data_IF_748112863613
#
_entry.id   IF_748112863613
#
_cell.length_a   1.000
_cell.length_b   1.000
_cell.length_c   1.000
_cell.angle_alpha   90.00
_cell.angle_beta   90.00
_cell.angle_gamma   90.00
#
_symmetry.space_group_name_H-M   'P 1'
#
loop_
_entity.id
_entity.type
_entity.pdbx_description
1 polymer ?
#
# COMPACT_ATOMS: atom_id res chain seq x y z
N UNK A 1 -10.69 -19.64 17.19
CA UNK A 1 -10.43 -19.94 15.54
C UNK A 1 -9.74 -19.52 14.53
N UNK A 2 -9.00 -19.50 14.08
CA UNK A 2 -7.64 -19.08 13.48
C UNK A 2 -7.93 -17.73 12.94
N UNK A 3 -7.55 -17.04 13.23
CA UNK A 3 -7.24 -15.30 12.20
C UNK A 3 -6.59 -15.57 11.67
N UNK A 4 -6.69 -16.01 9.72
CA UNK A 4 -5.88 -16.36 9.12
C UNK A 4 -5.38 -15.22 8.16
N UNK A 5 -4.30 -14.42 8.80
CA UNK A 5 -3.69 -13.48 7.82
C UNK A 5 -3.58 -14.14 6.09
N UNK A 6 -4.33 -14.21 5.12
CA UNK A 6 -3.79 -14.89 3.99
C UNK A 6 -3.50 -14.30 3.31
N UNK A 7 -2.17 -14.11 3.50
CA UNK A 7 -0.46 -13.30 3.22
C UNK A 7 -0.46 -13.94 2.15
N UNK A 8 -0.63 -13.38 0.99
CA UNK A 8 -0.26 -13.72 -0.47
C UNK A 8 0.64 -14.50 -0.84
N UNK A 9 0.60 -15.70 -1.39
CA UNK A 9 1.90 -17.07 -1.70
C UNK A 9 2.84 -16.27 -2.04
N UNK A 10 4.22 -16.98 -2.20
CA UNK A 10 5.25 -16.61 -2.58
C UNK A 10 5.22 -16.81 -4.04
N UNK A 11 4.72 -17.40 -4.78
CA UNK A 11 4.97 -18.07 -6.18
C UNK A 11 4.20 -16.79 -6.56
N UNK A 12 3.13 -16.39 -5.59
CA UNK A 12 2.39 -15.24 -6.74
C UNK A 12 3.22 -13.80 -6.67
N UNK A 13 3.42 -13.69 -5.47
CA UNK A 13 4.65 -12.73 -5.09
C UNK A 13 5.60 -12.33 -5.96
N UNK A 14 5.99 -13.29 -6.57
CA UNK A 14 7.33 -13.42 -6.96
C UNK A 14 6.83 -13.15 -8.39
N UNK A 15 6.26 -13.51 -9.20
CA UNK A 15 5.54 -13.77 -10.61
C UNK A 15 4.87 -11.93 -10.34
N UNK A 16 4.52 -11.35 -9.48
CA UNK A 16 4.33 -9.71 -9.32
C UNK A 16 5.84 -9.14 -9.82
N UNK A 17 7.04 -9.53 -9.15
CA UNK A 17 8.02 -9.03 -9.31
C UNK A 17 8.74 -9.17 -10.64
N UNK A 18 8.25 -10.18 -11.19
CA UNK A 18 8.79 -10.48 -12.58
C UNK A 18 8.06 -9.83 -13.91
N UNK A 19 6.96 -9.34 -13.45
CA UNK A 19 6.18 -8.69 -14.51
C UNK A 19 6.67 -7.35 -14.25
N UNK A 20 6.54 -6.70 -12.50
CA UNK A 20 7.16 -5.04 -12.68
C UNK A 20 8.57 -5.76 -13.29
N UNK A 21 9.53 -6.44 -12.70
CA UNK A 21 10.88 -6.19 -13.99
C UNK A 21 10.88 -5.92 -15.12
N UNK A 22 10.10 -6.19 -16.13
CA UNK A 22 10.11 -6.20 -17.53
C UNK A 22 10.21 -4.32 -17.42
N UNK A 23 8.85 -4.04 -17.09
CA UNK A 23 8.94 -2.64 -17.23
C UNK A 23 9.73 -1.42 -16.10
N UNK A 24 10.74 -2.09 -15.45
CA UNK A 24 11.61 -1.20 -14.40
C UNK A 24 12.25 -0.59 -14.95
N UNK A 25 13.45 -0.84 -15.58
CA UNK A 25 14.55 -0.17 -16.19
C UNK A 25 14.06 1.08 -17.15
N UNK A 26 13.02 1.04 -18.10
CA UNK A 26 12.18 1.93 -18.81
C UNK A 26 11.72 3.03 -17.92
N UNK A 27 10.67 2.67 -16.78
CA UNK A 27 10.38 3.29 -16.04
C UNK A 27 11.04 4.23 -15.01
N UNK A 28 12.33 3.80 -14.68
CA UNK A 28 13.17 4.42 -14.10
C UNK A 28 13.81 5.62 -14.91
N UNK A 29 14.44 5.18 -16.03
CA UNK A 29 14.99 5.96 -16.98
C UNK A 29 13.50 6.78 -17.25
N UNK A 30 12.46 6.71 -17.64
CA UNK A 30 11.35 7.62 -17.34
C UNK A 30 11.41 9.22 -16.27
N UNK A 31 11.56 8.32 -15.44
CA UNK A 31 11.04 9.13 -13.98
C UNK A 31 12.43 10.05 -13.76
N UNK A 32 13.92 9.57 -13.95
CA UNK A 32 15.15 10.68 -13.89
C UNK A 32 15.05 11.91 -14.87
N UNK A 33 14.32 11.19 -15.98
CA UNK A 33 14.34 12.30 -17.36
C UNK A 33 13.42 13.55 -17.11
N UNK A 34 11.91 12.69 -16.45
CA UNK A 34 10.85 13.78 -16.39
C UNK A 34 11.35 14.31 -14.85
N UNK A 35 12.43 13.82 -13.97
CA UNK A 35 12.72 14.87 -12.83
C UNK A 35 13.88 16.31 -13.58
N UNK A 36 14.26 15.79 -14.18
CA UNK A 36 15.52 16.72 -14.76
C UNK A 36 14.86 17.99 -16.25
N UNK A 37 13.36 17.40 -16.69
CA UNK A 37 12.92 18.28 -17.50
C UNK A 37 11.72 19.28 -16.79
N UNK A 38 10.83 19.73 -18.06
CA UNK A 38 9.99 21.12 -17.46
C UNK A 38 8.75 20.70 -16.44
N UNK A 39 8.22 20.97 -14.96
CA UNK A 39 7.41 20.67 -14.79
C UNK A 39 6.05 20.84 -15.50
N UNK A 40 5.85 21.85 -15.84
CA UNK A 40 4.94 22.54 -16.72
C UNK A 40 4.32 21.50 -17.70
N UNK A 41 5.51 20.67 -18.26
CA UNK A 41 5.00 20.03 -19.60
C UNK A 41 3.71 18.97 -19.19
N UNK A 42 2.78 18.67 -20.42
CA UNK A 42 1.70 18.13 -20.51
C UNK A 42 1.56 16.37 -20.01
N UNK A 43 1.04 15.61 -19.05
CA UNK A 43 1.35 14.42 -18.97
C UNK A 43 1.91 13.57 -20.19
N UNK A 44 0.66 13.78 -20.75
CA UNK A 44 1.24 12.19 -22.40
C UNK A 44 2.43 13.11 -22.90
N UNK A 45 2.92 14.58 -23.24
CA UNK A 45 4.33 14.73 -23.66
C UNK A 45 5.45 14.53 -22.77
N UNK A 46 5.40 13.82 -21.73
CA UNK A 46 6.72 13.66 -20.81
C UNK A 46 6.90 12.10 -21.24
N UNK A 47 8.47 11.99 -20.68
CA UNK A 47 9.36 10.78 -20.56
C UNK A 47 8.02 9.47 -20.48
N UNK A 48 7.13 9.73 -18.75
CA UNK A 48 6.56 8.83 -18.51
C UNK A 48 5.22 8.81 -18.98
N UNK A 49 5.10 10.03 -19.40
CA UNK A 49 3.54 9.93 -20.42
C UNK A 49 3.55 9.26 -21.79
N UNK A 50 4.67 9.23 -22.06
CA UNK A 50 5.15 8.58 -23.48
C UNK A 50 5.36 6.70 -23.20
N UNK A 51 6.37 6.84 -22.30
CA UNK A 51 5.94 5.18 -21.98
C UNK A 51 4.44 4.59 -21.75
N UNK A 52 3.47 5.28 -20.87
CA UNK A 52 2.73 5.08 -20.46
C UNK A 52 1.97 4.81 -21.81
N UNK A 53 1.57 5.92 -22.41
CA UNK A 53 1.07 5.58 -23.82
C UNK A 53 1.96 4.57 -24.81
N UNK A 54 2.66 3.82 -24.63
CA UNK A 54 3.04 2.61 -25.18
C UNK A 54 3.30 1.42 -25.09
N UNK A 55 2.58 1.39 -23.92
CA UNK A 55 2.19 0.05 -22.96
C UNK A 55 1.03 -0.37 -23.33
N UNK A 56 0.53 -1.40 -23.61
CA UNK A 56 -1.07 -2.43 -23.34
C UNK A 56 -1.58 -2.49 -21.62
N UNK A 57 -2.86 -2.81 -21.86
CA UNK A 57 -3.17 -2.83 -20.42
C UNK A 57 -2.12 -3.77 -19.48
N UNK A 58 -2.31 -4.76 -19.84
CA UNK A 58 -1.04 -5.61 -18.74
C UNK A 58 -0.01 -4.70 -18.33
N UNK A 59 0.89 -4.13 -19.35
CA UNK A 59 1.92 -3.51 -19.31
C UNK A 59 2.20 -2.38 -18.40
N UNK A 60 0.97 -1.63 -18.46
CA UNK A 60 1.01 -0.54 -17.84
C UNK A 60 0.36 -0.77 -16.68
N UNK A 61 -0.34 -1.83 -15.96
CA UNK A 61 -0.91 -2.45 -15.06
C UNK A 61 0.78 -2.61 -14.14
N UNK A 62 1.30 -3.42 -14.53
CA UNK A 62 2.78 -3.75 -14.37
C UNK A 62 3.79 -2.23 -14.45
N UNK A 63 3.82 -1.52 -14.64
CA UNK A 63 4.12 -0.01 -14.72
C UNK A 63 3.81 0.52 -13.28
N UNK A 64 2.19 0.64 -13.19
CA UNK A 64 2.15 1.05 -12.22
C UNK A 64 2.02 0.48 -10.84
N UNK A 65 2.28 -0.80 -10.86
CA UNK A 65 2.48 -1.89 -9.51
C UNK A 65 4.27 -1.61 -9.25
N UNK A 66 5.23 -1.68 -10.36
CA UNK A 66 6.51 -0.96 -9.88
C UNK A 66 6.77 0.28 -9.40
N UNK A 67 5.70 1.68 -10.02
CA UNK A 67 5.31 2.54 -9.49
C UNK A 67 5.40 2.64 -7.99
N UNK A 68 4.69 2.41 -8.05
CA UNK A 68 3.64 2.07 -6.51
C UNK A 68 5.06 1.55 -5.49
N UNK A 69 5.58 0.62 -5.78
CA UNK A 69 6.23 -0.13 -4.77
C UNK A 69 7.40 0.74 -4.94
N UNK A 70 7.95 1.59 -6.16
CA UNK A 70 9.39 2.36 -6.04
C UNK A 70 9.25 3.39 -4.87
N UNK A 71 7.84 4.28 -5.22
CA UNK A 71 7.41 5.23 -4.15
C UNK A 71 7.59 4.98 -2.87
N UNK A 72 7.01 3.68 -2.65
CA UNK A 72 6.46 2.94 -1.13
C UNK A 72 7.79 3.04 -0.40
N UNK A 73 9.19 2.54 -1.58
CA UNK A 73 10.77 2.19 -0.99
C UNK A 73 10.88 3.36 -0.25
N UNK A 74 11.33 4.58 -1.26
CA UNK A 74 11.60 5.65 -1.31
C UNK A 74 10.92 6.79 -0.62
N UNK A 75 9.71 7.07 -0.21
CA UNK A 75 9.18 7.89 0.06
C UNK A 75 9.75 9.42 0.79
N UNK A 76 10.84 9.05 1.37
CA UNK A 76 12.30 10.10 1.62
C UNK A 76 12.60 10.37 1.00
N UNK A 77 12.82 10.37 -0.52
CA UNK A 77 13.09 10.74 -2.08
C UNK A 77 12.03 11.64 -2.50
N UNK A 78 12.73 12.48 -3.37
CA UNK A 78 11.62 13.41 -4.24
C UNK A 78 10.65 12.35 -5.03
N UNK A 79 9.87 11.70 -4.70
CA UNK A 79 8.64 10.73 -5.54
C UNK A 79 7.83 11.38 -6.57
N UNK A 80 7.49 13.04 -6.49
CA UNK A 80 6.66 13.88 -6.81
C UNK A 80 6.37 13.60 -8.86
N UNK A 81 7.69 12.97 -9.56
CA UNK A 81 6.81 12.41 -10.37
C UNK A 81 6.30 10.69 -10.67
N UNK A 82 7.26 10.33 -9.95
CA UNK A 82 6.24 8.63 -9.77
C UNK A 82 4.98 8.76 -9.24
N UNK A 83 4.62 9.76 -7.97
CA UNK A 83 3.53 9.80 -7.79
C UNK A 83 2.54 10.46 -8.48
N UNK A 84 3.08 11.22 -9.77
CA UNK A 84 2.35 11.67 -10.67
C UNK A 84 1.99 10.52 -12.01
N UNK A 85 2.95 9.50 -12.32
CA UNK A 85 2.38 8.38 -12.98
C UNK A 85 1.59 7.67 -12.38
N UNK A 86 1.83 7.55 -10.93
CA UNK A 86 0.74 6.67 -10.48
C UNK A 86 -0.79 7.32 -9.96
N UNK A 87 -0.79 8.37 -9.80
CA UNK A 87 -2.42 8.82 -10.04
C UNK A 87 -2.89 9.04 -11.74
N UNK A 88 -2.06 9.04 -12.69
CA UNK A 88 -2.44 9.22 -14.14
C UNK A 88 -2.86 7.45 -14.30
N UNK A 89 -2.06 6.59 -13.80
CA UNK A 89 -2.55 5.16 -14.14
C UNK A 89 -3.90 4.42 -13.20
N UNK A 90 -3.83 5.32 -12.04
CA UNK A 90 -4.97 5.02 -10.87
C UNK A 90 -6.64 5.76 -11.65
N UNK A 91 -6.13 6.65 -12.57
CA UNK A 91 -7.18 6.87 -13.31
C UNK A 91 -7.52 6.70 -14.76
N UNK A 92 -7.06 5.92 -14.43
CA UNK A 92 -7.42 4.63 -16.32
C UNK A 92 -8.45 3.35 -15.84
N UNK A 93 -9.49 3.61 -15.76
CA UNK A 93 -10.45 2.71 -15.93
C UNK A 93 -10.47 1.32 -17.00
N UNK A 94 -10.68 0.12 -16.65
CA UNK A 94 -10.07 -0.81 -17.24
C UNK A 94 -9.04 -1.76 -17.92
N UNK A 95 -8.10 -1.27 -16.93
CA UNK A 95 -7.27 -2.12 -17.44
C UNK A 95 -6.89 -3.37 -16.86
N UNK A 96 -8.37 -4.29 -15.79
CA UNK A 96 -8.14 -5.42 -15.91
C UNK A 96 -7.49 -5.87 -14.76
N UNK A 97 -7.35 -5.02 -13.13
CA UNK A 97 -6.68 -5.76 -12.14
C UNK A 97 -6.83 -6.95 -12.17
N UNK A 98 -6.10 -7.90 -11.19
CA UNK A 98 -6.21 -8.66 -10.62
C UNK A 98 -6.77 -8.54 -9.10
N UNK A 99 -7.13 -9.42 -8.30
CA UNK A 99 -7.23 -9.79 -6.57
C UNK A 99 -6.02 -9.80 -6.30
N UNK A 100 -5.30 -10.53 -6.72
CA UNK A 100 -4.12 -10.36 -6.05
C UNK A 100 -2.53 -9.34 -6.09
N UNK A 101 -3.44 -8.85 -7.24
CA UNK A 101 -2.07 -7.25 -7.62
C UNK A 101 -3.36 -6.30 -6.80
N UNK A 102 -3.95 -6.21 -6.58
CA UNK A 102 -5.05 -4.98 -5.53
C UNK A 102 -4.82 -5.44 -4.17
N UNK A 103 -4.79 -6.60 -4.00
CA UNK A 103 -4.60 -7.31 -2.35
C UNK A 103 -2.76 -6.89 -2.28
N UNK A 104 -1.95 -7.44 -3.02
CA UNK A 104 -0.65 -6.78 -2.88
C UNK A 104 -0.04 -5.75 -2.94
N UNK A 105 -0.85 -4.64 -3.72
CA UNK A 105 -0.32 -3.47 -3.54
C UNK A 105 -1.31 -2.65 -1.63
N UNK A 106 -2.67 -3.18 -1.89
CA UNK A 106 -3.09 -2.99 -0.36
C UNK A 106 -2.29 -3.50 0.93
N UNK A 107 -1.89 -4.42 1.19
CA UNK A 107 -0.74 -5.26 1.64
C UNK A 107 0.50 -3.88 1.65
N UNK A 108 1.16 -3.57 1.16
CA UNK A 108 2.40 -2.95 0.79
C UNK A 108 1.97 -1.55 1.33
N UNK A 109 0.77 -1.20 1.12
CA UNK A 109 0.34 0.61 1.37
C UNK A 109 0.31 0.04 2.72
N UNK A 110 -0.40 -0.81 4.06
CA UNK A 110 -0.66 -0.68 4.68
C UNK A 110 0.60 -0.98 5.84
N UNK A 111 1.65 -1.74 5.08
CA UNK A 111 2.80 -1.58 5.69
C UNK A 111 3.65 -0.56 5.90
N UNK A 112 3.20 0.02 5.23
CA UNK A 112 3.81 1.79 5.20
C UNK A 112 3.27 2.71 6.53
N UNK A 113 4.06 3.63 6.35
CA UNK A 113 4.00 4.25 7.54
C UNK A 113 2.74 5.56 7.35
N UNK A 114 2.42 6.14 8.67
CA UNK A 114 1.03 6.94 8.08
C UNK A 114 1.13 8.31 7.26
N UNK A 115 2.44 8.75 7.08
CA UNK A 115 3.35 9.91 6.47
C UNK A 115 2.74 9.93 5.12
N UNK A 116 2.58 8.75 4.45
CA UNK A 116 2.51 8.55 3.09
C UNK A 116 0.82 8.78 2.80
N UNK A 117 0.70 9.99 2.56
CA UNK A 117 -0.67 10.45 1.96
C UNK A 117 -1.43 9.77 0.89
N UNK A 118 -0.80 9.39 -0.34
CA UNK A 118 -1.05 8.97 -1.26
C UNK A 118 -0.95 7.42 -1.10
N UNK A 119 -0.48 6.51 -0.20
CA UNK A 119 0.14 5.07 -0.36
C UNK A 119 -1.35 4.27 -0.72
N UNK A 120 -2.85 4.57 -0.79
CA UNK A 120 -3.67 4.07 -1.19
C UNK A 120 -4.42 4.38 -2.51
N UNK A 121 -3.61 5.52 -3.51
CA UNK A 121 -4.31 6.15 -4.71
C UNK A 121 -4.52 5.43 -5.78
N UNK A 122 -3.22 3.90 -6.16
CA UNK A 122 -3.55 2.85 -6.89
C UNK A 122 -4.31 1.60 -6.51
N UNK A 123 -3.70 1.24 -5.19
CA UNK A 123 -4.44 0.12 -4.56
C UNK A 123 -6.47 0.15 -4.67
N UNK A 124 -6.59 1.65 -4.13
CA UNK A 124 -8.23 1.74 -4.22
C UNK A 124 -8.74 1.97 -5.52
N UNK A 125 -7.83 2.41 -6.83
CA UNK A 125 -8.28 2.17 -7.84
C UNK A 125 -8.65 1.14 -8.95
N UNK A 126 -7.60 -0.06 -8.08
CA UNK A 126 -7.33 -1.66 -8.48
C UNK A 126 -8.35 -2.22 -8.48
N UNK A 127 -8.86 -1.99 -6.84
CA UNK A 127 -9.99 -2.47 -5.97
C UNK A 127 -11.68 -2.60 -6.69
N UNK A 128 -11.02 -1.05 -7.36
CA UNK A 128 -12.84 -0.38 -7.33
C UNK A 128 -13.16 -1.45 -8.91
N UNK A 129 -12.06 -2.23 -9.68
CA UNK A 129 -12.45 -2.44 -11.14
C UNK A 129 -12.98 -4.00 -10.91
N UNK A 130 -12.72 -4.60 -9.72
CA UNK A 130 -13.14 -6.16 -8.99
C UNK A 130 -14.27 -5.93 -8.84
N UNK A 131 -15.00 -7.31 -8.56
CA UNK A 131 -16.47 -7.06 -8.48
C UNK A 131 -16.54 -7.36 -7.20
N UNK A 132 -17.58 -6.88 -6.78
CA UNK A 132 -17.93 -6.65 -4.95
C UNK A 132 -17.45 -7.98 -4.09
N UNK A 133 -17.20 -8.05 -3.13
CA UNK A 133 -16.50 -8.97 -2.03
C UNK A 133 -15.59 -10.02 -2.69
N UNK A 134 -14.32 -9.47 -3.98
CA UNK A 134 -13.73 -10.01 -4.12
C UNK A 134 -12.47 -9.79 -3.02
N UNK A 135 -12.49 -8.85 -2.53
CA UNK A 135 -11.26 -8.77 -1.70
C UNK A 135 -11.95 -8.23 -0.45
N UNK A 136 -11.23 -8.86 0.64
CA UNK A 136 -11.83 -8.82 2.19
C UNK A 136 -12.08 -7.42 2.44
N UNK A 137 -12.77 -7.01 3.10
CA UNK A 137 -12.90 -5.94 3.93
C UNK A 137 -11.74 -4.90 4.40
N UNK A 138 -11.64 -3.81 4.41
CA UNK A 138 -10.15 -3.53 4.89
C UNK A 138 -10.46 -3.64 6.59
N UNK A 139 -9.39 -4.48 7.59
CA UNK A 139 -9.37 -4.72 8.71
C UNK A 139 -9.30 -2.95 9.62
N UNK A 140 -9.73 -2.45 10.09
CA UNK A 140 -10.05 -1.29 11.09
C UNK A 140 -8.71 -2.02 11.91
N UNK A 141 -7.82 -0.85 11.80
CA UNK A 141 -6.40 -0.97 12.84
C UNK A 141 -6.86 -0.53 14.37
N UNK A 142 -7.91 0.10 14.08
CA UNK A 142 -8.62 0.50 15.40
C UNK A 142 -9.30 0.31 16.42
N UNK A 143 -10.11 -1.11 15.97
CA UNK A 143 -10.65 -1.82 17.26
C UNK A 143 -10.14 -2.73 18.02
N UNK A 144 -9.93 -2.24 19.26
CA UNK A 144 -9.53 -3.34 20.03
C UNK A 144 -10.38 -4.36 20.14
N UNK A 145 -9.39 -5.80 20.17
CA UNK A 145 -10.38 -6.66 20.61
C UNK A 145 -11.46 -7.16 21.64
N UNK A 146 -12.68 -7.06 21.09
CA UNK A 146 -14.07 -6.54 22.40
C UNK A 146 -13.63 -8.51 22.60
N UNK A 147 -13.92 -8.52 24.12
CA UNK A 147 -14.13 -9.85 24.83
C UNK A 147 -12.72 -10.53 25.22
N UNK A 148 -12.17 -10.20 25.86
CA UNK A 148 -11.43 -11.35 27.32
C UNK A 148 -11.94 -11.19 28.81
N UNK A 149 -13.26 -11.71 29.05
CA UNK A 149 -13.77 -11.12 30.40
C UNK A 149 -14.62 -12.24 30.20
N UNK A 150 -14.81 -13.22 30.54
CA UNK A 150 -15.32 -14.32 31.35
C UNK A 150 -14.66 -15.61 32.12
N UNK A 151 -14.01 -15.28 33.22
CA UNK A 151 -13.63 -16.61 34.03
C UNK A 151 -13.89 -16.77 34.94
N UNK A 152 -15.02 -17.98 35.37
CA UNK A 152 -15.67 -18.04 36.33
C UNK A 152 -15.66 -18.71 37.77
N UNK A 153 -15.40 -17.64 38.82
CA UNK A 153 -15.51 -18.39 40.35
C UNK A 153 -14.08 -18.91 40.59
N UNK A 154 -14.03 -18.60 42.00
CA UNK A 154 -12.97 -18.94 43.22
C UNK A 154 -12.28 -18.22 43.70
N UNK A 155 -12.76 -17.97 45.11
CA UNK A 155 -12.34 -18.17 46.42
C UNK A 155 -11.00 -17.76 46.97
N UNK A 156 -9.98 -17.35 47.59
CA UNK A 156 -10.40 -16.60 49.07
C UNK A 156 -8.79 -15.89 49.34
N UNK A 157 -9.42 -14.88 50.56
CA UNK A 157 -9.32 -14.24 51.59
C UNK A 157 -6.92 -14.35 51.12
N UNK A 158 -6.90 -13.05 51.95
CA UNK A 158 -5.99 -12.41 53.54
C UNK A 158 -5.12 -11.37 53.49
N UNK A 159 -5.47 -10.29 53.51
CA UNK A 159 -4.19 -9.36 54.61
C UNK A 159 -3.30 -8.79 54.04
N UNK A 160 -3.48 -7.51 54.61
CA UNK A 160 -2.34 -6.52 54.81
C UNK A 160 -1.08 -6.35 54.36
N UNK A 161 -0.81 -5.05 54.10
CA UNK A 161 0.74 -4.51 53.68
C UNK A 161 0.36 -3.63 53.09
N UNK A 162 1.31 -2.11 53.93
CA UNK A 162 0.95 -0.97 53.11
C UNK A 162 2.26 -0.30 52.07
N UNK A 163 1.66 0.89 51.82
CA UNK A 163 3.00 1.76 50.89
C UNK A 163 2.36 2.54 49.84
N UNK A 164 2.46 3.68 50.47
CA UNK A 164 2.38 4.84 49.93
C UNK A 164 3.75 5.29 49.16
N UNK A 165 3.28 5.50 48.00
CA UNK A 165 4.29 6.29 47.14
C UNK A 165 3.53 7.60 45.87
N UNK A 166 3.86 9.11 46.53
CA UNK A 166 2.89 9.70 45.65
C UNK A 166 3.54 10.46 44.18
N UNK A 167 3.27 10.64 42.94
CA UNK A 167 3.82 11.12 42.27
C UNK A 167 3.83 12.87 41.90
N UNK A 168 4.74 13.29 42.21
CA UNK A 168 5.00 14.73 42.30
C UNK A 168 5.41 14.71 39.95
N UNK A 169 4.84 15.79 39.50
CA UNK A 169 4.84 16.27 38.08
C UNK A 169 6.13 17.63 38.66
N UNK A 170 7.42 17.60 38.40
CA UNK A 170 8.24 18.37 37.47
C UNK A 170 8.31 18.43 36.08
N UNK A 171 7.63 19.53 35.14
CA UNK A 171 7.91 20.98 35.72
C UNK A 171 8.96 21.24 34.54
#
# INVERSE_FOLDING_TARGET
MRSGRTQLDRAVVQGLYDRMRVVASAAYGAIERDRAGDPELPFAETACGRLAGSLDGPGLRALGMWAHHWCMRFYDDDTRVGLRLVREIAGRSGLGWTADEARWLLERSHAAGPAAAHRFTLPLAAAAELPPGTLPPPVDPGRPAAGAGDIPGGVEDAAAGGGEVGWRLAG
#
